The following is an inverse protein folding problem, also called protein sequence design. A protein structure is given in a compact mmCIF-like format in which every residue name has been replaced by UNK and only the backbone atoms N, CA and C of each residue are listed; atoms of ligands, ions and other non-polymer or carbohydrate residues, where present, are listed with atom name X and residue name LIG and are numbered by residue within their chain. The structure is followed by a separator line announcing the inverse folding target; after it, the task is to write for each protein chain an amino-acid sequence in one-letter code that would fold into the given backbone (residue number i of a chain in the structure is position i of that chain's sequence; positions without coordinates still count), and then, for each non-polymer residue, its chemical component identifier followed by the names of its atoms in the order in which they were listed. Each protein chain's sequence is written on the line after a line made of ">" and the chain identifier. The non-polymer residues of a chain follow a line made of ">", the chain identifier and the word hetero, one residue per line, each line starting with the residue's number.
data_IF_466485052017
#
_entry.id   IF_466485052017
#
_cell.length_a   1.000
_cell.length_b   1.000
_cell.length_c   1.000
_cell.angle_alpha   90.00
_cell.angle_beta   90.00
_cell.angle_gamma   90.00
#
_symmetry.space_group_name_H-M   'P 1'
#
loop_
_entity.id
_entity.type
_entity.pdbx_description
1 polymer ?
#
# COMPACT_ATOMS: atom_id res chain seq x y z
N UNK A 1 -19.57 20.91 -55.44
CA UNK A 1 -19.79 21.00 -54.13
C UNK A 1 -19.99 19.98 -53.34
N UNK A 2 -19.98 18.56 -53.90
CA UNK A 2 -20.24 17.11 -53.11
C UNK A 2 -18.71 16.73 -52.53
N UNK A 3 -17.69 16.61 -53.44
CA UNK A 3 -16.45 16.06 -53.26
C UNK A 3 -15.78 17.18 -52.26
N UNK A 4 -16.28 18.71 -51.87
CA UNK A 4 -15.73 19.18 -51.18
C UNK A 4 -15.85 18.92 -49.77
N UNK A 5 -17.08 18.88 -49.44
CA UNK A 5 -17.86 18.70 -48.31
C UNK A 5 -17.24 17.16 -47.93
N UNK A 6 -17.18 15.74 -48.45
CA UNK A 6 -16.52 14.82 -48.16
C UNK A 6 -14.88 15.00 -47.55
N UNK A 7 -14.24 15.66 -48.50
CA UNK A 7 -12.59 15.77 -47.99
C UNK A 7 -12.55 16.96 -46.85
N UNK A 8 -13.89 17.49 -46.65
CA UNK A 8 -13.89 18.16 -45.36
C UNK A 8 -14.35 17.58 -44.01
N UNK A 9 -15.00 16.49 -44.41
CA UNK A 9 -15.54 15.68 -43.34
C UNK A 9 -14.61 14.98 -43.03
N UNK A 10 -13.85 14.05 -43.71
CA UNK A 10 -12.53 13.23 -44.04
C UNK A 10 -11.41 13.70 -42.54
N UNK A 11 -10.99 15.30 -43.16
CA UNK A 11 -10.22 15.94 -42.54
C UNK A 11 -10.79 16.14 -41.15
N UNK A 12 -11.99 16.27 -40.71
CA UNK A 12 -12.35 17.13 -39.15
C UNK A 12 -12.39 15.35 -38.44
N UNK A 13 -12.87 14.16 -38.81
CA UNK A 13 -12.66 12.80 -38.26
C UNK A 13 -11.05 12.66 -38.05
N UNK A 14 -10.34 12.68 -39.22
CA UNK A 14 -8.81 12.62 -38.90
C UNK A 14 -8.45 13.76 -37.93
N UNK A 15 -8.55 14.50 -38.12
CA UNK A 15 -8.14 15.60 -36.73
C UNK A 15 -8.77 15.27 -35.29
N UNK A 16 -9.77 15.17 -35.28
CA UNK A 16 -10.79 14.57 -34.33
C UNK A 16 -9.90 12.98 -33.64
N UNK A 17 -9.38 12.09 -34.43
CA UNK A 17 -8.96 10.68 -34.14
C UNK A 17 -7.13 11.27 -33.80
N UNK A 18 -6.62 12.00 -34.40
CA UNK A 18 -5.45 12.73 -34.14
C UNK A 18 -5.34 13.09 -32.41
N UNK A 19 -6.50 14.33 -32.40
CA UNK A 19 -6.88 15.01 -30.96
C UNK A 19 -7.22 13.99 -29.72
N UNK A 20 -7.52 12.90 -30.18
CA UNK A 20 -7.84 11.62 -29.10
C UNK A 20 -6.35 10.70 -28.80
N UNK A 21 -5.46 10.62 -30.17
CA UNK A 21 -4.38 9.61 -29.64
C UNK A 21 -3.45 10.92 -28.62
N UNK A 22 -3.09 12.41 -28.75
CA UNK A 22 -2.54 13.43 -27.75
C UNK A 22 -3.25 13.40 -26.44
N UNK A 23 -4.14 12.53 -25.92
CA UNK A 23 -4.63 12.94 -24.52
C UNK A 23 -4.15 11.88 -23.31
N UNK A 24 -3.61 10.94 -24.01
CA UNK A 24 -2.80 10.00 -22.54
C UNK A 24 -1.64 10.06 -22.74
N UNK A 25 -1.01 11.49 -22.22
CA UNK A 25 0.29 11.44 -21.09
C UNK A 25 -0.07 10.80 -19.57
N UNK A 26 -0.25 9.36 -19.34
CA UNK A 26 -0.63 9.32 -17.87
C UNK A 26 -0.05 9.92 -16.70
N UNK A 27 -1.15 10.37 -16.15
CA UNK A 27 -1.03 11.05 -14.94
C UNK A 27 0.77 10.82 -14.02
N UNK A 28 1.59 11.29 -13.92
CA UNK A 28 2.84 10.48 -13.05
C UNK A 28 2.54 10.92 -11.25
N UNK A 29 2.52 9.36 -10.69
CA UNK A 29 1.80 9.29 -9.24
C UNK A 29 3.11 8.33 -8.47
N UNK A 30 3.42 9.79 -7.67
CA UNK A 30 4.57 9.53 -6.79
C UNK A 30 4.31 8.61 -5.90
N UNK A 31 4.92 7.24 -5.62
CA UNK A 31 4.46 6.37 -4.11
C UNK A 31 5.81 6.59 -3.98
N UNK A 32 5.53 6.31 -1.99
CA UNK A 32 6.77 6.30 -1.03
C UNK A 32 6.54 4.67 -0.92
N UNK A 33 8.33 4.15 -1.72
CA UNK A 33 8.32 3.25 -1.46
C UNK A 33 8.98 3.05 0.23
N UNK A 34 8.71 1.72 0.64
CA UNK A 34 8.81 1.43 2.31
C UNK A 34 9.25 -0.18 1.91
N UNK A 35 10.16 -0.31 1.75
CA UNK A 35 10.70 -1.70 2.10
C UNK A 35 10.11 -2.44 2.95
N UNK A 36 9.38 -4.10 3.03
CA UNK A 36 8.66 -4.71 3.63
C UNK A 36 8.89 -5.95 2.52
N UNK A 37 9.43 -7.03 3.12
CA UNK A 37 9.27 -8.39 2.79
C UNK A 37 7.59 -8.88 2.42
N UNK A 38 7.61 -9.61 1.42
CA UNK A 38 6.39 -10.19 0.74
C UNK A 38 5.39 -8.47 0.23
N UNK A 39 5.35 -7.77 0.76
CA UNK A 39 4.76 -6.12 0.39
C UNK A 39 5.62 -5.43 -0.73
N UNK A 40 6.55 -4.90 -0.61
CA UNK A 40 7.06 -4.56 -1.39
C UNK A 40 8.59 -4.21 -1.03
N UNK A 41 9.19 -4.88 -1.81
CA UNK A 41 10.73 -5.16 -2.06
C UNK A 41 11.59 -5.13 -3.29
N UNK A 42 12.91 -5.16 -3.20
CA UNK A 42 13.66 -5.28 -4.04
C UNK A 42 14.42 -6.60 -4.06
N UNK A 43 13.43 -7.34 -5.07
CA UNK A 43 13.94 -8.59 -5.59
C UNK A 43 15.39 -9.10 -6.22
N UNK A 44 15.88 -9.81 -5.85
CA UNK A 44 17.51 -10.44 -6.43
C UNK A 44 17.68 -9.81 -7.81
N UNK A 45 17.02 -9.38 -8.93
CA UNK A 45 16.95 -8.90 -10.23
C UNK A 45 17.35 -7.32 -9.52
N UNK A 46 17.36 -6.83 -8.75
CA UNK A 46 17.47 -5.46 -8.57
C UNK A 46 16.13 -4.40 -8.96
N UNK A 47 14.88 -5.46 -9.20
CA UNK A 47 13.51 -4.92 -9.73
C UNK A 47 12.90 -4.65 -8.24
N UNK A 48 11.92 -4.00 -7.80
CA UNK A 48 10.92 -3.90 -6.91
C UNK A 48 9.96 -4.72 -7.53
N UNK A 49 9.06 -5.23 -6.56
CA UNK A 49 8.25 -6.57 -6.36
C UNK A 49 7.84 -6.50 -4.98
N UNK A 50 6.50 -7.92 -5.24
CA UNK A 50 5.69 -7.83 -3.82
C UNK A 50 4.49 -7.36 -4.38
N UNK A 51 3.48 -7.85 -3.52
CA UNK A 51 2.07 -7.38 -3.21
C UNK A 51 1.42 -6.36 -3.66
N UNK A 52 2.30 -4.98 -3.11
CA UNK A 52 1.54 -2.94 -3.17
C UNK A 52 2.07 -2.92 -4.54
N UNK A 53 3.26 -3.91 -4.86
CA UNK A 53 4.28 -3.35 -6.12
C UNK A 53 2.73 -3.92 -7.49
N UNK A 54 2.51 -5.30 -7.32
CA UNK A 54 2.17 -5.66 -8.68
C UNK A 54 0.36 -4.84 -8.24
N UNK A 55 -0.22 -4.51 -7.32
CA UNK A 55 -1.51 -3.66 -7.22
C UNK A 55 -1.60 -2.31 -7.79
N UNK A 56 -0.35 -1.89 -7.60
CA UNK A 56 -0.05 -0.32 -7.74
C UNK A 56 0.21 -0.83 -9.59
N UNK A 57 0.54 -1.49 -9.99
CA UNK A 57 0.92 -2.06 -11.74
C UNK A 57 -0.52 -2.52 -12.14
N UNK A 58 -1.33 -3.05 -11.59
CA UNK A 58 -2.41 -2.98 -12.00
C UNK A 58 -3.22 -1.75 -11.56
N UNK A 59 -3.82 -1.04 -10.90
CA UNK A 59 -4.16 0.43 -11.08
C UNK A 59 -3.69 0.85 -12.50
N UNK A 60 -2.78 0.72 -12.62
CA UNK A 60 -1.33 1.61 -13.47
C UNK A 60 -2.36 0.90 -14.55
N UNK A 61 -2.41 -0.05 -15.22
CA UNK A 61 -2.94 -0.50 -16.18
C UNK A 61 -4.50 -0.15 -16.94
N UNK A 62 -5.44 0.37 -15.47
CA UNK A 62 -6.60 0.34 -15.40
C UNK A 62 -6.56 1.79 -15.47
N UNK A 63 -5.89 2.56 -14.99
CA UNK A 63 -6.16 4.69 -14.78
C UNK A 63 -4.58 4.95 -15.78
N UNK A 64 -4.08 4.60 -16.56
CA UNK A 64 -2.79 4.75 -17.26
C UNK A 64 -1.90 5.70 -16.38
N UNK A 65 -1.86 5.68 -15.26
CA UNK A 65 -1.12 6.29 -14.42
C UNK A 65 0.68 5.97 -14.68
N UNK A 66 1.48 6.48 -14.67
CA UNK A 66 3.14 6.58 -14.53
C UNK A 66 3.28 6.05 -13.14
N UNK A 67 3.91 5.08 -12.41
CA UNK A 67 4.33 5.10 -10.91
C UNK A 67 5.51 5.61 -10.58
N UNK A 68 5.85 6.27 -9.97
CA UNK A 68 7.20 6.54 -9.68
C UNK A 68 7.17 6.16 -8.25
N UNK A 69 8.21 5.59 -7.93
CA UNK A 69 8.84 5.24 -6.05
C UNK A 69 9.88 6.25 -5.84
N UNK A 70 9.70 6.72 -4.86
CA UNK A 70 10.43 7.53 -4.33
C UNK A 70 11.00 6.95 -3.33
N UNK A 71 12.59 6.62 -2.81
CA UNK A 71 13.21 6.03 -1.95
C UNK A 71 13.97 6.87 -1.20
N UNK A 72 14.35 6.30 0.10
CA UNK A 72 14.52 7.28 1.61
C UNK A 72 16.34 6.43 1.40
N UNK A 73 17.07 7.57 2.08
CA UNK A 73 18.70 6.68 2.32
C UNK A 73 18.83 6.66 3.31
N UNK A 74 17.79 5.93 4.24
CA UNK A 74 17.77 5.44 5.52
C UNK A 74 17.52 3.83 5.24
N UNK A 75 17.84 2.35 6.28
CA UNK A 75 17.59 1.19 6.44
C UNK A 75 16.95 1.24 7.07
N UNK A 76 16.48 2.76 8.11
CA UNK A 76 15.43 2.38 9.42
C UNK A 76 14.20 2.68 9.10
N UNK A 77 13.28 1.74 9.04
CA UNK A 77 12.10 1.55 9.02
C UNK A 77 11.33 2.97 9.60
N UNK A 78 11.41 3.02 10.40
CA UNK A 78 10.39 4.33 10.94
C UNK A 78 11.27 5.51 10.56
N UNK A 79 12.30 5.86 10.44
CA UNK A 79 12.82 7.35 10.11
C UNK A 79 12.33 7.17 8.28
N UNK A 80 12.04 6.01 7.62
CA UNK A 80 11.40 6.09 6.12
C UNK A 80 9.94 6.50 6.60
N UNK A 81 9.27 5.82 7.18
CA UNK A 81 7.98 5.75 7.26
C UNK A 81 7.91 7.49 8.26
N UNK A 82 8.28 8.35 8.87
CA UNK A 82 8.22 9.77 9.15
C UNK A 82 8.45 10.29 8.35
N UNK A 83 9.33 10.32 7.42
CA UNK A 83 9.88 10.70 6.15
C UNK A 83 8.92 10.63 4.80
N UNK A 84 8.37 9.73 4.96
CA UNK A 84 7.31 9.29 3.95
C UNK A 84 5.78 10.49 4.05
N UNK A 85 5.80 9.98 5.39
CA UNK A 85 4.06 10.56 6.17
C UNK A 85 4.50 12.73 6.10
N UNK A 86 5.61 12.46 5.85
CA UNK A 86 5.86 14.17 5.86
C UNK A 86 6.13 14.85 4.30
N UNK A 87 6.40 13.69 3.50
CA UNK A 87 6.51 14.28 1.67
C UNK A 87 5.03 13.86 1.55
N UNK A 88 4.13 13.27 2.21
CA UNK A 88 2.83 12.93 1.49
C UNK A 88 2.14 13.85 2.00
N UNK A 89 2.54 14.99 3.16
CA UNK A 89 1.60 15.63 3.90
C UNK A 89 1.57 17.06 2.90
N UNK A 90 3.13 16.79 2.71
CA UNK A 90 3.65 18.29 1.83
C UNK A 90 3.81 18.11 0.58
N UNK A 91 2.98 17.00 -0.13
CA UNK A 91 3.00 16.66 -1.76
C UNK A 91 3.72 16.46 -2.66
N UNK A 92 4.64 15.57 -1.93
CA UNK A 92 6.00 15.27 -3.02
C UNK A 92 6.13 14.16 -2.96
N UNK A 93 5.17 13.39 -1.92
CA UNK A 93 4.51 11.76 -2.99
C UNK A 93 2.88 12.05 -2.79
N UNK A 94 2.59 11.76 -3.71
CA UNK A 94 1.01 11.50 -4.12
C UNK A 94 0.61 9.95 -3.53
N UNK A 95 1.04 8.87 -3.15
CA UNK A 95 0.35 7.80 -2.16
C UNK A 95 2.04 7.19 -1.19
N UNK A 96 1.26 6.69 -0.30
CA UNK A 96 2.07 6.36 0.72
C UNK A 96 1.16 4.96 0.95
N UNK A 97 2.12 3.92 1.43
CA UNK A 97 1.45 2.66 1.78
C UNK A 97 2.45 1.31 1.71
N UNK A 98 2.10 0.34 2.05
CA UNK A 98 0.45 -0.27 3.28
C UNK A 98 0.75 0.57 4.64
N UNK A 99 -0.83 0.99 4.69
CA UNK A 99 -1.06 2.14 5.85
C UNK A 99 -2.66 1.07 6.85
N UNK A 100 -2.16 0.95 8.12
CA UNK A 100 -3.85 0.59 8.67
C UNK A 100 -4.45 1.94 8.77
N UNK A 101 -5.73 1.19 8.62
CA UNK A 101 -7.07 2.43 8.76
C UNK A 101 -7.24 2.94 10.25
N UNK A 102 -6.69 4.30 11.09
CA UNK A 102 -7.00 3.57 12.56
C UNK A 102 -7.54 5.23 12.46
N UNK A 103 -8.36 5.29 14.03
CA UNK A 103 -8.77 6.56 13.88
C UNK A 103 -7.77 7.57 13.97
N UNK A 104 -6.53 7.79 14.40
CA UNK A 104 -5.91 8.69 14.23
C UNK A 104 -5.03 8.87 12.85
N UNK A 105 -5.08 7.72 11.78
CA UNK A 105 -4.47 7.94 11.00
C UNK A 105 -5.36 8.38 9.32
N UNK A 106 -6.93 8.41 9.77
CA UNK A 106 -8.40 8.92 9.59
C UNK A 106 -8.39 10.21 9.58
N UNK A 107 -7.92 10.92 10.54
CA UNK A 107 -7.82 12.32 11.29
C UNK A 107 -6.47 13.07 10.52
N UNK A 108 -5.55 12.19 9.60
CA UNK A 108 -4.59 12.93 8.93
C UNK A 108 -4.54 12.23 7.89
N UNK A 109 -4.76 11.93 7.44
CA UNK A 109 -5.27 11.23 5.26
C UNK A 109 -6.12 10.41 4.87
N UNK A 110 -6.37 10.83 3.34
CA UNK A 110 -7.48 9.89 3.24
C UNK A 110 -7.22 8.41 2.72
N UNK A 111 -8.21 7.85 2.85
CA UNK A 111 -8.16 6.53 2.72
C UNK A 111 -9.34 6.11 1.48
N UNK A 112 -9.16 5.46 0.84
CA UNK A 112 -10.01 4.52 -0.29
C UNK A 112 -11.21 4.35 0.27
N UNK A 113 -12.13 4.16 -0.21
CA UNK A 113 -13.53 3.48 0.13
C UNK A 113 -12.88 1.76 0.79
N UNK A 114 -12.48 1.07 0.10
CA UNK A 114 -12.38 -0.58 -0.14
C UNK A 114 -10.81 -0.51 0.38
N UNK A 115 -10.46 -1.19 1.12
CA UNK A 115 -9.09 -1.62 1.32
C UNK A 115 -8.89 -2.71 0.31
N UNK A 116 -7.60 -2.57 -0.07
CA UNK A 116 -6.93 -3.63 -1.16
C UNK A 116 -6.56 -4.50 -0.43
N UNK A 117 -6.08 -4.85 1.17
CA UNK A 117 -6.08 -5.89 2.07
C UNK A 117 -6.27 -5.89 3.17
N UNK A 118 -6.49 -7.22 3.78
CA UNK A 118 -6.64 -7.33 5.48
C UNK A 118 -5.34 -7.79 6.08
N UNK A 119 -5.14 -7.44 7.30
CA UNK A 119 -4.44 -7.91 7.90
C UNK A 119 -4.42 -8.17 9.19
N UNK A 120 -4.09 -9.46 10.33
CA UNK A 120 -4.59 -10.03 10.87
C UNK A 120 -3.33 -10.02 12.41
N UNK A 121 -3.67 -9.27 13.73
CA UNK A 121 -2.47 -9.85 14.10
C UNK A 121 -2.46 -11.18 14.98
N UNK A 122 -1.31 -11.64 14.92
CA UNK A 122 -1.21 -13.18 15.05
C UNK A 122 -0.49 -13.81 16.21
N UNK A 123 -0.79 -14.54 17.03
CA UNK A 123 -0.02 -14.85 18.30
C UNK A 123 0.81 -16.37 17.66
N UNK A 124 2.17 -16.16 17.61
CA UNK A 124 2.73 -17.37 16.82
C UNK A 124 3.52 -17.97 18.13
N UNK A 125 3.44 -19.17 18.06
CA UNK A 125 4.87 -19.59 19.17
C UNK A 125 5.66 -20.85 18.17
N UNK A 126 7.19 -21.41 18.72
CA UNK A 126 7.49 -21.99 17.95
C UNK A 126 6.94 -23.38 17.68
N UNK A 127 6.89 -23.97 16.43
CA UNK A 127 6.94 -25.18 16.01
C UNK A 127 6.73 -26.65 16.96
N UNK A 128 7.65 -26.24 17.86
CA UNK A 128 8.07 -27.53 18.71
C UNK A 128 7.45 -27.41 19.89
N UNK A 129 6.62 -26.04 19.96
CA UNK A 129 5.69 -25.54 21.13
C UNK A 129 4.56 -26.88 21.67
N UNK A 130 3.78 -27.11 22.38
CA UNK A 130 2.49 -28.24 22.64
C UNK A 130 1.80 -26.43 22.77
N UNK A 131 2.12 -25.27 22.68
CA UNK A 131 0.76 -24.44 22.61
C UNK A 131 -0.22 -24.68 21.58
N UNK A 132 -1.26 -24.33 21.83
CA UNK A 132 -2.62 -24.66 20.42
C UNK A 132 -3.63 -23.78 21.05
N UNK A 133 -4.42 -22.98 20.10
CA UNK A 133 -5.86 -21.91 20.52
C UNK A 133 -6.42 -22.93 21.83
N UNK A 134 -6.59 -23.95 21.06
CA UNK A 134 -7.19 -25.01 22.18
C UNK A 134 -6.89 -25.31 23.43
N UNK A 135 -5.81 -24.55 23.94
CA UNK A 135 -5.20 -25.01 25.08
C UNK A 135 -4.75 -23.79 26.01
N UNK A 136 -4.62 -22.60 25.47
CA UNK A 136 -3.82 -21.38 25.72
C UNK A 136 -4.39 -20.99 26.85
N UNK A 137 -5.51 -21.00 27.46
CA UNK A 137 -5.82 -21.04 28.53
C UNK A 137 -5.71 -21.55 30.08
N UNK A 138 -5.25 -22.83 29.48
CA UNK A 138 -4.75 -23.58 30.40
C UNK A 138 -3.38 -23.74 30.85
N UNK A 139 -2.49 -22.77 29.89
CA UNK A 139 -0.96 -23.04 29.86
C UNK A 139 -0.56 -21.91 30.80
N UNK A 140 -0.37 -21.52 32.05
CA UNK A 140 0.18 -20.81 32.65
C UNK A 140 0.93 -21.11 33.82
N UNK A 141 2.37 -19.96 33.81
CA UNK A 141 2.18 -18.72 33.20
C UNK A 141 2.24 -18.66 31.67
N UNK A 142 1.42 -17.96 31.10
CA UNK A 142 2.01 -17.73 29.95
C UNK A 142 2.61 -16.62 29.45
N UNK A 143 3.66 -16.17 28.81
CA UNK A 143 4.57 -15.25 28.43
C UNK A 143 4.95 -14.79 27.29
N UNK A 144 4.41 -13.65 26.83
CA UNK A 144 3.83 -12.92 25.28
C UNK A 144 4.77 -11.89 25.26
N UNK A 145 5.80 -12.13 24.37
CA UNK A 145 6.69 -11.38 23.14
C UNK A 145 5.78 -10.40 22.72
N UNK A 146 6.08 -8.67 22.89
CA UNK A 146 5.76 -7.87 22.17
C UNK A 146 6.53 -7.28 21.57
N UNK A 147 6.51 -6.42 20.32
CA UNK A 147 7.24 -5.53 19.38
C UNK A 147 6.54 -4.36 20.30
N UNK A 148 7.76 -3.61 20.86
CA UNK A 148 8.04 -2.17 21.37
C UNK A 148 7.21 -1.26 20.30
N UNK A 149 7.34 -1.20 19.31
CA UNK A 149 7.23 -0.12 18.63
C UNK A 149 5.82 -0.50 18.26
N UNK A 150 4.54 -1.56 17.66
CA UNK A 150 3.52 -2.43 17.15
C UNK A 150 2.69 -1.71 18.04
N UNK A 151 2.32 -0.56 18.88
CA UNK A 151 1.31 -0.20 19.56
C UNK A 151 -0.08 -0.27 19.92
N UNK A 152 -0.52 -0.44 18.51
CA UNK A 152 -1.44 -0.85 17.83
C UNK A 152 -1.80 -2.04 18.17
N UNK A 153 -1.20 -2.87 17.69
CA UNK A 153 -1.02 -4.04 17.34
C UNK A 153 -0.82 -4.88 19.34
N UNK A 154 0.18 -4.60 19.80
CA UNK A 154 0.13 -4.81 21.18
C UNK A 154 -1.14 -4.45 21.98
N UNK A 155 -1.96 -3.39 21.87
CA UNK A 155 -3.20 -3.34 22.48
C UNK A 155 -4.39 -4.25 22.10
N UNK A 156 -3.92 -4.67 20.80
CA UNK A 156 -5.66 -5.78 20.36
C UNK A 156 -4.94 -6.74 20.72
N UNK A 157 -3.78 -7.32 21.00
CA UNK A 157 -2.89 -8.39 22.02
C UNK A 157 -3.30 -8.16 23.31
N UNK A 158 -3.45 -7.50 23.99
CA UNK A 158 -3.50 -7.51 25.52
C UNK A 158 -5.09 -7.47 25.48
N UNK A 159 -5.69 -6.52 24.92
CA UNK A 159 -7.17 -6.83 25.34
C UNK A 159 -8.09 -7.98 24.76
N UNK A 160 -7.48 -9.00 23.76
CA UNK A 160 -7.67 -10.55 23.16
C UNK A 160 -7.28 -11.39 24.27
N UNK A 161 -6.36 -11.26 25.71
CA UNK A 161 -5.67 -11.97 26.04
C UNK A 161 -6.31 -12.07 27.57
N UNK A 162 -6.95 -10.47 27.60
CA UNK A 162 -7.75 -9.76 28.64
C UNK A 162 -9.02 -10.57 28.85
N UNK A 163 -9.69 -10.65 27.60
CA UNK A 163 -11.05 -10.83 27.10
C UNK A 163 -11.29 -12.70 27.34
N UNK A 164 -9.86 -13.58 26.99
CA UNK A 164 -10.03 -14.40 27.11
C UNK A 164 -9.85 -15.13 28.42
N UNK A 165 -9.30 -14.26 29.51
CA UNK A 165 -8.91 -14.76 31.16
C UNK A 165 -7.85 -15.11 31.17
N UNK A 166 -6.90 -15.25 29.80
CA UNK A 166 -5.62 -15.35 29.80
C UNK A 166 -4.50 -14.99 30.51
#
# INVERSE_FOLDING_TARGET
>A
MRKKRLHAIILFVLFMMLCACAAAEGRVVRVAFLEQEGMSFIGHTGKITGYNFDYLEKISEYTGWQIEYVTYPTADYNEVVGQAIEDLRAGRVDLFGPMLKTSQSQDAFEFPENSYGTVYTTLCAPATSRLRETNIQSVKPLRVGLWQQATTRNNEVVRYLEAESI
#
